data_IF_621307189536
#
_entry.id   IF_621307189536
#
_cell.length_a   1.000
_cell.length_b   1.000
_cell.length_c   1.000
_cell.angle_alpha   90.00
_cell.angle_beta   90.00
_cell.angle_gamma   90.00
#
_symmetry.space_group_name_H-M   'P 1'
#
loop_
_entity.id
_entity.type
_entity.pdbx_description
1 polymer ?
#
# COMPACT_ATOMS: atom_id res chain seq x y z
N UNK A 1 1.61 -29.82 -3.27
CA UNK A 1 2.22 -29.51 -1.70
C UNK A 1 1.82 -28.11 -1.59
N UNK A 2 0.84 -28.08 -0.31
CA UNK A 2 -0.09 -26.69 -0.11
C UNK A 2 1.46 -26.04 0.43
N UNK A 3 1.64 -24.77 0.18
CA UNK A 3 2.31 -24.04 0.95
C UNK A 3 2.13 -23.36 2.25
N UNK A 4 2.76 -24.08 3.42
CA UNK A 4 2.65 -23.30 4.39
C UNK A 4 2.13 -22.09 4.63
N UNK A 5 0.79 -21.66 5.04
CA UNK A 5 0.20 -20.25 5.04
C UNK A 5 0.99 -19.15 5.82
N UNK A 6 2.17 -19.80 6.36
CA UNK A 6 2.86 -19.04 7.41
C UNK A 6 4.65 -19.00 6.75
N UNK A 7 4.79 -20.02 6.04
CA UNK A 7 6.35 -19.07 5.47
C UNK A 7 6.68 -18.30 4.57
N UNK A 8 6.14 -17.89 3.68
CA UNK A 8 5.98 -16.87 2.88
C UNK A 8 5.18 -16.95 1.44
N UNK A 9 5.09 -15.52 1.19
CA UNK A 9 3.71 -15.57 -0.05
C UNK A 9 4.39 -14.25 -0.84
N UNK A 10 4.58 -13.86 -2.49
CA UNK A 10 5.76 -12.75 -2.81
C UNK A 10 4.84 -12.62 -4.06
N UNK A 11 3.79 -11.52 -4.57
CA UNK A 11 3.44 -11.13 -5.61
C UNK A 11 4.20 -10.86 -6.69
N UNK A 12 5.08 -10.51 -5.98
CA UNK A 12 6.73 -10.29 -6.96
C UNK A 12 7.17 -11.54 -7.99
N UNK A 13 6.75 -12.41 -7.26
CA UNK A 13 6.91 -13.91 -8.14
C UNK A 13 6.06 -14.85 -8.43
N UNK A 14 4.68 -14.19 -7.92
CA UNK A 14 3.20 -15.22 -8.19
C UNK A 14 2.67 -14.54 -9.35
N UNK A 15 2.61 -13.23 -9.91
CA UNK A 15 1.86 -12.23 -10.38
C UNK A 15 2.24 -10.87 -10.55
N UNK A 16 3.71 -10.96 -11.18
CA UNK A 16 4.48 -9.47 -11.19
C UNK A 16 3.42 -8.32 -12.38
N UNK A 17 3.12 -9.04 -13.20
CA UNK A 17 2.35 -7.88 -14.24
C UNK A 17 1.14 -7.34 -13.79
N UNK A 18 0.34 -7.79 -12.21
CA UNK A 18 -0.77 -7.49 -11.90
C UNK A 18 -0.26 -6.75 -10.89
N UNK A 19 1.42 -6.20 -10.49
CA UNK A 19 1.36 -4.99 -9.42
C UNK A 19 1.81 -3.78 -10.54
N UNK A 20 2.17 -2.54 -9.66
CA UNK A 20 2.08 -1.27 -10.33
C UNK A 20 3.99 -0.99 -10.99
N UNK A 21 4.14 -0.57 -11.52
CA UNK A 21 5.50 -0.16 -11.70
C UNK A 21 5.96 0.78 -10.08
N UNK A 22 7.11 0.96 -9.86
CA UNK A 22 7.93 1.15 -8.40
C UNK A 22 7.35 3.19 -9.39
N UNK A 23 6.56 3.84 -7.79
CA UNK A 23 6.55 5.20 -8.27
C UNK A 23 7.57 6.13 -7.52
N UNK A 24 7.96 7.27 -7.93
CA UNK A 24 8.45 8.11 -7.07
C UNK A 24 7.46 9.52 -6.62
N UNK A 25 7.09 9.67 -5.77
CA UNK A 25 6.44 10.98 -5.32
C UNK A 25 7.25 11.71 -4.52
N UNK A 26 8.21 12.13 -5.18
CA UNK A 26 9.32 13.34 -4.96
C UNK A 26 8.95 13.58 -3.13
N UNK A 27 9.24 14.85 -2.94
CA UNK A 27 8.55 15.48 -1.91
C UNK A 27 7.52 15.84 -1.14
N UNK A 28 6.72 15.29 -2.21
CA UNK A 28 5.13 15.46 -1.94
C UNK A 28 4.29 14.64 -0.95
N UNK A 29 3.58 14.80 -0.36
CA UNK A 29 2.83 13.69 0.50
C UNK A 29 1.31 13.19 0.56
N UNK A 30 1.88 12.82 -1.11
CA UNK A 30 1.01 11.75 -2.25
C UNK A 30 0.77 10.30 -1.59
N UNK A 31 1.58 9.85 -1.06
CA UNK A 31 1.52 8.56 -1.13
C UNK A 31 0.31 7.77 -0.32
N UNK A 32 -0.49 8.24 0.16
CA UNK A 32 -2.24 7.52 0.43
C UNK A 32 -2.90 7.68 -0.56
N UNK A 33 -2.21 8.48 -1.59
CA UNK A 33 -3.28 8.70 -3.59
C UNK A 33 -2.89 7.81 -4.14
N UNK A 34 -1.02 7.52 -4.13
CA UNK A 34 -0.55 6.69 -4.83
C UNK A 34 -1.12 4.82 -4.59
N UNK A 35 -0.92 4.94 -3.62
CA UNK A 35 -1.32 3.72 -3.10
C UNK A 35 -3.07 3.07 -2.65
N UNK A 36 -3.66 4.29 -2.48
CA UNK A 36 -5.18 3.76 -3.07
C UNK A 36 -5.55 3.37 -4.10
N UNK A 37 -5.15 4.33 -5.26
CA UNK A 37 -5.35 3.88 -6.85
C UNK A 37 -4.67 2.82 -7.18
N UNK A 38 -3.08 2.61 -6.76
CA UNK A 38 -2.23 0.74 -7.01
C UNK A 38 -2.71 0.10 -6.22
N UNK A 39 -3.63 -0.12 -5.14
CA UNK A 39 -3.90 -1.05 -4.48
C UNK A 39 -5.53 -1.63 -5.41
N UNK A 40 -6.88 -0.58 -5.64
CA UNK A 40 -7.45 -0.79 -6.63
C UNK A 40 -7.22 -1.07 -8.03
N UNK A 41 -6.06 -0.97 -8.62
CA UNK A 41 -5.71 -1.66 -9.59
C UNK A 41 -4.64 -2.71 -9.98
N UNK A 42 -4.37 -2.66 -8.76
CA UNK A 42 -3.77 -4.32 -9.06
C UNK A 42 -4.77 -5.59 -8.51
N UNK A 43 -5.83 -5.09 -7.73
CA UNK A 43 -6.86 -5.76 -6.94
C UNK A 43 -7.57 -6.61 -8.19
N UNK A 44 -8.05 -5.44 -9.02
CA UNK A 44 -8.64 -5.52 -10.25
C UNK A 44 -8.02 -6.39 -11.48
N UNK A 45 -6.34 -6.30 -11.28
CA UNK A 45 -6.16 -6.63 -12.10
C UNK A 45 -6.20 -8.81 -12.08
N UNK A 46 -6.01 -8.43 -10.84
CA UNK A 46 -5.83 -10.64 -10.06
C UNK A 46 -7.28 -10.44 -10.44
N UNK A 47 -8.44 -10.13 -9.75
CA UNK A 47 -9.78 -10.52 -9.78
C UNK A 47 -10.19 -10.65 -11.39
N UNK A 48 -10.15 -9.54 -12.12
CA UNK A 48 -10.46 -10.38 -13.35
C UNK A 48 -9.58 -11.10 -14.66
N UNK A 49 -8.36 -11.43 -13.87
CA UNK A 49 -7.52 -11.85 -14.34
C UNK A 49 -6.80 -11.41 -15.89
N UNK A 50 -6.32 -10.27 -15.80
CA UNK A 50 -5.67 -9.52 -16.53
C UNK A 50 -4.53 -9.45 -16.73
N UNK A 51 -3.93 -9.54 -17.61
CA UNK A 51 -2.47 -9.92 -18.15
C UNK A 51 -1.88 -8.56 -17.83
N UNK A 52 -1.83 -7.43 -17.49
CA UNK A 52 -1.78 -6.36 -16.88
C UNK A 52 -2.03 -5.75 -15.99
N UNK A 53 -1.24 -4.72 -15.14
CA UNK A 53 -1.72 -4.16 -14.26
C UNK A 53 -2.57 -2.52 -14.59
N UNK A 54 -3.99 -2.56 -13.94
CA UNK A 54 -5.25 -1.13 -14.56
C UNK A 54 -4.54 -0.17 -14.04
N UNK A 55 -4.01 0.37 -14.23
CA UNK A 55 -3.67 1.79 -14.35
C UNK A 55 -4.65 2.38 -13.80
N UNK A 56 -4.59 2.93 -12.83
CA UNK A 56 -5.98 3.96 -12.36
C UNK A 56 -4.69 5.34 -12.45
N UNK A 57 -6.17 6.39 -12.42
CA UNK A 57 -5.58 7.90 -12.47
C UNK A 57 -5.77 8.03 -10.99
N UNK A 58 -4.71 7.63 -10.49
CA UNK A 58 -4.28 8.22 -8.53
C UNK A 58 -4.57 9.75 -8.50
N UNK A 59 -3.78 10.65 -9.67
CA UNK A 59 -3.85 11.65 -9.16
C UNK A 59 -5.28 12.60 -9.34
N UNK A 60 -6.45 11.86 -9.87
CA UNK A 60 -7.59 12.30 -9.40
C UNK A 60 -8.02 12.61 -8.09
N UNK A 61 -7.32 11.45 -7.25
CA UNK A 61 -7.63 11.74 -6.11
C UNK A 61 -6.91 12.90 -4.86
N UNK A 62 -5.73 12.97 -5.70
CA UNK A 62 -5.08 14.41 -4.79
C UNK A 62 -5.92 15.83 -5.35
N UNK A 63 -6.56 15.80 -6.13
CA UNK A 63 -7.41 16.95 -7.18
C UNK A 63 -8.67 16.95 -6.21
N UNK A 64 -9.41 15.73 -6.04
CA UNK A 64 -10.58 15.94 -6.08
C UNK A 64 -11.28 15.66 -4.70
N UNK A 65 -10.65 14.74 -3.71
CA UNK A 65 -10.48 14.39 -2.85
C UNK A 65 -10.73 15.77 -1.55
N UNK A 66 -11.71 16.01 -1.31
CA UNK A 66 -11.93 17.30 -0.76
C UNK A 66 -10.29 17.81 0.34
N UNK A 67 -10.03 19.19 -0.06
CA UNK A 67 -8.62 19.42 0.35
C UNK A 67 -9.15 19.83 1.92
N UNK A 68 -10.22 20.19 2.26
CA UNK A 68 -11.20 20.92 3.99
C UNK A 68 -11.78 19.57 4.60
N UNK A 69 -11.15 19.13 5.62
CA UNK A 69 -11.71 19.66 6.84
C UNK A 69 -11.86 21.03 7.66
N UNK A 70 -13.16 21.17 8.35
CA UNK A 70 -12.83 22.64 9.50
C UNK A 70 -11.59 22.92 10.44
N UNK A 71 -10.88 21.99 10.12
CA UNK A 71 -9.48 22.00 11.08
C UNK A 71 -8.13 21.97 10.22
N UNK A 72 -7.06 23.22 10.50
CA UNK A 72 -5.84 23.56 9.74
C UNK A 72 -5.23 22.31 10.54
N UNK A 73 -4.48 21.53 9.52
CA UNK A 73 -3.96 20.20 10.17
C UNK A 73 -2.92 20.67 10.83
N UNK A 74 -2.65 20.27 12.11
CA UNK A 74 -1.76 20.81 13.11
C UNK A 74 -0.58 20.57 12.17
N UNK A 75 0.81 21.54 12.15
CA UNK A 75 1.80 21.24 11.84
C UNK A 75 2.79 19.94 12.47
N UNK A 76 2.79 18.87 11.52
CA UNK A 76 3.16 17.34 11.97
C UNK A 76 2.22 16.12 11.93
N UNK A 77 1.13 15.98 11.39
CA UNK A 77 0.11 15.06 11.80
C UNK A 77 -1.07 15.36 10.56
N UNK A 78 -0.99 14.05 9.98
CA UNK A 78 -2.43 13.75 8.87
C UNK A 78 -1.71 13.64 7.78
N UNK A 79 -1.78 12.57 6.79
CA UNK A 79 -2.35 12.99 5.21
C UNK A 79 -1.31 11.51 4.66
N UNK A 80 -1.07 11.21 4.95
CA UNK A 80 -0.24 9.58 4.24
C UNK A 80 -0.29 8.20 4.85
N UNK A 81 -1.20 8.29 6.15
CA UNK A 81 -1.34 6.76 6.60
C UNK A 81 -3.15 6.69 6.36
N UNK A 82 -3.93 7.29 5.58
CA UNK A 82 -5.35 7.73 5.34
C UNK A 82 -5.71 6.95 3.90
N UNK A 83 -4.99 5.36 3.45
CA UNK A 83 -5.35 5.01 2.39
C UNK A 83 -7.09 4.92 2.10
N UNK A 84 -7.90 4.40 3.56
CA UNK A 84 -9.19 5.02 3.42
C UNK A 84 -9.53 5.69 2.53
N UNK A 85 -9.16 7.04 2.77
CA UNK A 85 -9.88 8.68 2.17
C UNK A 85 -10.02 8.05 0.99
N UNK A 86 -8.68 7.86 0.09
CA UNK A 86 -8.42 7.66 -1.45
C UNK A 86 -9.72 6.26 -1.70
N UNK A 87 -9.71 5.59 -0.95
CA UNK A 87 -10.87 4.19 -1.46
C UNK A 87 -11.83 4.44 -1.30
N UNK A 88 -12.90 5.55 -0.38
CA UNK A 88 -13.74 5.97 0.55
C UNK A 88 -13.87 7.05 -0.64
N UNK A 89 -13.29 7.69 -1.62
CA UNK A 89 -13.65 8.71 -2.72
C UNK A 89 -13.66 7.65 -4.06
N UNK A 90 -13.25 6.51 -3.84
CA UNK A 90 -13.25 5.14 -5.37
C UNK A 90 -14.67 4.81 -5.30
N UNK A 91 -14.86 4.33 -3.75
CA UNK A 91 -16.25 3.72 -3.37
C UNK A 91 -17.47 4.66 -3.85
N UNK A 92 -17.42 5.78 -3.57
CA UNK A 92 -18.39 7.19 -3.58
C UNK A 92 -18.67 7.90 -4.85
N UNK A 93 -17.86 7.83 -5.28
CA UNK A 93 -17.17 8.78 -6.77
C UNK A 93 -17.00 7.95 -7.85
N UNK A 94 -16.09 6.98 -7.28
CA UNK A 94 -15.27 6.31 -8.64
C UNK A 94 -14.44 7.48 -9.49
N UNK A 95 -13.14 6.29 -9.61
CA UNK A 95 -11.80 6.91 -10.08
C UNK A 95 -12.07 6.78 -11.46
N UNK A 96 -11.18 7.49 -12.80
CA UNK A 96 -10.75 7.07 -13.86
C UNK A 96 -9.65 6.39 -13.99
N UNK A 97 -9.79 5.39 -15.19
CA UNK A 97 -9.18 4.31 -15.78
C UNK A 97 -7.72 5.82 -16.43
N UNK A 98 -6.65 5.48 -16.21
CA UNK A 98 -5.35 6.56 -17.36
C UNK A 98 -5.77 6.00 -18.37
N UNK A 99 -5.89 7.41 -19.05
CA UNK A 99 -6.34 7.64 -20.80
C UNK A 99 -7.80 7.81 -21.07
N UNK A 100 -8.24 7.25 -19.97
CA UNK A 100 -9.84 6.73 -20.14
C UNK A 100 -10.87 7.49 -18.70
N UNK A 101 -10.72 8.43 -18.23
CA UNK A 101 -11.13 9.11 -17.55
C UNK A 101 -12.61 9.36 -17.35
N UNK A 102 -13.24 9.54 -18.16
CA UNK A 102 -15.01 8.55 -18.05
C UNK A 102 -15.24 7.82 -17.81
N UNK A 103 -14.61 6.53 -17.78
CA UNK A 103 -14.43 5.26 -17.61
C UNK A 103 -14.15 4.68 -16.14
N UNK A 104 -15.34 4.88 -15.00
CA UNK A 104 -15.06 4.90 -13.71
C UNK A 104 -14.60 3.73 -13.11
N UNK A 105 -13.87 3.19 -12.76
CA UNK A 105 -13.82 2.01 -11.33
C UNK A 105 -14.64 2.51 -10.12
N UNK A 106 -15.46 1.89 -9.53
CA UNK A 106 -15.76 2.07 -7.85
C UNK A 106 -15.40 0.74 -7.53
N UNK A 107 -15.22 0.54 -6.56
CA UNK A 107 -15.11 -0.57 -4.94
C UNK A 107 -16.56 -0.42 -4.31
N UNK A 108 -16.81 -1.54 -3.91
CA UNK A 108 -18.03 -1.89 -3.07
C UNK A 108 -17.51 -1.78 -2.01
N UNK A 109 -17.28 -1.72 -0.94
CA UNK A 109 -16.78 -1.01 0.44
C UNK A 109 -14.89 -1.87 0.69
N UNK A 110 -14.27 -0.97 1.59
CA UNK A 110 -13.37 -1.12 2.65
C UNK A 110 -13.15 -1.94 3.12
N UNK A 111 -12.53 -3.17 2.79
CA UNK A 111 -11.91 -4.49 3.99
C UNK A 111 -11.11 -3.65 4.85
N UNK A 112 -11.30 -3.38 6.20
CA UNK A 112 -10.07 -2.86 7.55
C UNK A 112 -9.69 -4.27 8.01
N UNK A 113 -8.80 -4.38 7.97
CA UNK A 113 -7.84 -5.48 9.02
C UNK A 113 -7.14 -5.51 10.77
N UNK A 114 -7.88 -4.14 11.15
CA UNK A 114 -7.82 -3.88 12.56
C UNK A 114 -7.54 -4.67 13.96
N UNK A 115 -8.93 -5.51 13.54
CA UNK A 115 -9.22 -6.55 14.53
C UNK A 115 -9.21 -8.20 14.11
N UNK A 116 -8.42 -8.40 12.96
CA UNK A 116 -8.19 -9.40 12.18
C UNK A 116 -6.73 -10.35 12.73
N UNK A 117 -6.72 -11.77 12.85
CA UNK A 117 -5.61 -12.51 13.12
C UNK A 117 -4.69 -12.31 12.17
N UNK A 118 -3.29 -12.55 12.69
CA UNK A 118 -2.44 -13.07 11.66
C UNK A 118 -2.43 -13.73 10.02
N UNK A 119 -2.99 -14.42 11.08
CA UNK A 119 -3.84 -15.65 9.86
C UNK A 119 -4.44 -15.21 8.54
N UNK A 120 -5.28 -13.83 9.36
CA UNK A 120 -6.47 -13.52 8.31
C UNK A 120 -5.76 -12.45 7.49
N UNK A 121 -4.90 -12.07 8.34
CA UNK A 121 -4.17 -11.04 7.27
C UNK A 121 -3.09 -11.65 6.43
N UNK A 122 -2.46 -13.01 6.27
CA UNK A 122 -1.70 -13.64 5.64
C UNK A 122 -2.24 -14.67 4.26
N UNK A 123 -4.03 -14.89 4.94
CA UNK A 123 -4.78 -14.96 3.76
C UNK A 123 -5.45 -13.87 2.66
N UNK A 124 -5.60 -12.78 3.34
CA UNK A 124 -5.87 -11.59 2.74
C UNK A 124 -4.95 -11.09 1.76
N UNK A 125 -3.44 -11.00 1.98
CA UNK A 125 -2.34 -11.09 0.89
C UNK A 125 -2.47 -12.22 -0.16
N UNK A 126 -2.60 -13.31 0.38
CA UNK A 126 -2.63 -14.48 -0.99
C UNK A 126 -4.08 -14.22 -2.13
N UNK A 127 -4.55 -13.26 -1.35
CA UNK A 127 -5.59 -13.16 -2.68
C UNK A 127 -5.55 -12.09 -3.47
N UNK A 128 -4.74 -10.52 -2.66
CA UNK A 128 -4.66 -9.02 -3.37
C UNK A 128 -3.39 -9.08 -2.81
N UNK A 129 -2.64 -7.77 -3.29
CA UNK A 129 -1.97 -6.46 -2.66
C UNK A 129 -2.90 -6.07 -1.22
N UNK A 130 -1.94 -5.61 -0.26
CA UNK A 130 -3.38 -4.82 0.76
C UNK A 130 -2.84 -3.73 0.78
N UNK A 131 -3.56 -2.35 1.28
CA UNK A 131 -2.46 -1.40 2.00
C UNK A 131 -2.14 -1.23 3.50
N UNK A 132 -1.16 -0.60 3.58
CA UNK A 132 -0.56 -0.76 4.79
C UNK A 132 0.01 0.85 5.51
N UNK A 133 0.50 1.34 6.56
CA UNK A 133 0.76 2.59 6.77
C UNK A 133 1.61 1.95 8.34
N UNK A 134 2.42 3.01 8.44
CA UNK A 134 3.48 2.90 9.19
C UNK A 134 4.01 4.22 9.70
N UNK A 135 4.56 3.92 10.86
CA UNK A 135 4.84 5.27 11.49
C UNK A 135 6.52 5.47 11.80
N UNK A 136 6.95 6.49 11.35
CA UNK A 136 8.34 6.22 10.73
C UNK A 136 9.12 7.83 11.13
N UNK A 137 10.54 7.20 11.20
CA UNK A 137 12.01 8.54 11.46
C UNK A 137 11.91 8.09 10.28
N UNK A 138 13.40 9.44 10.06
CA UNK A 138 14.40 9.83 9.00
C UNK A 138 14.68 8.92 8.41
N UNK A 139 15.27 7.74 9.75
CA UNK A 139 15.84 6.15 9.42
C UNK A 139 15.67 5.56 8.37
N UNK A 140 14.39 5.01 8.30
CA UNK A 140 13.72 4.47 7.60
C UNK A 140 13.50 5.22 5.64
N UNK A 141 13.68 6.49 5.52
CA UNK A 141 14.28 7.12 4.32
C UNK A 141 15.08 6.67 4.01
N UNK A 142 16.40 5.98 4.62
CA UNK A 142 17.67 6.05 4.23
C UNK A 142 17.75 4.54 4.71
N UNK A 143 16.99 3.95 4.54
CA UNK A 143 16.91 2.12 4.32
C UNK A 143 17.39 1.49 3.09
N UNK A 144 18.16 1.07 3.10
CA UNK A 144 18.79 0.61 1.46
C UNK A 144 17.99 -0.63 1.20
N UNK A 145 17.13 -1.39 2.01
CA UNK A 145 16.66 -2.78 2.01
C UNK A 145 16.79 -4.09 2.02
N UNK A 146 18.30 -4.06 2.29
CA UNK A 146 18.99 -5.13 3.02
C UNK A 146 18.51 -5.38 3.98
N UNK A 147 18.21 -6.98 4.66
CA UNK A 147 17.36 -7.55 5.76
C UNK A 147 15.80 -7.08 5.54
N UNK A 148 15.34 -7.22 7.50
CA UNK A 148 14.49 -6.75 7.88
C UNK A 148 14.49 -5.14 8.04
N UNK A 149 13.83 -4.19 7.94
CA UNK A 149 13.93 -3.34 8.97
C UNK A 149 13.28 -3.14 9.79
N UNK A 150 13.44 -3.28 11.41
CA UNK A 150 12.96 -3.66 12.30
C UNK A 150 12.73 -2.47 13.32
N UNK A 151 12.74 -1.17 12.78
CA UNK A 151 12.35 0.01 13.30
C UNK A 151 12.99 0.95 13.81
N UNK A 152 13.15 1.88 14.49
CA UNK A 152 14.56 2.75 14.39
C UNK A 152 13.74 3.36 15.98
N UNK A 153 14.97 3.66 17.13
CA UNK A 153 15.03 4.25 18.36
C UNK A 153 14.67 5.94 18.47
N UNK A 154 13.27 6.59 17.73
CA UNK A 154 13.19 7.90 17.43
C UNK A 154 11.83 8.09 17.89
N UNK A 155 11.45 9.12 18.12
CA UNK A 155 10.28 9.30 17.98
C UNK A 155 8.96 9.50 16.84
N UNK A 156 8.25 9.03 16.40
CA UNK A 156 7.89 9.18 14.87
C UNK A 156 7.77 10.43 14.32
N UNK A 157 8.07 10.58 13.27
CA UNK A 157 8.20 12.21 12.87
C UNK A 157 7.07 12.21 11.96
N UNK A 158 6.96 11.35 11.27
CA UNK A 158 5.80 10.90 10.11
C UNK A 158 4.98 9.56 9.96
N UNK A 159 3.86 9.75 9.15
CA UNK A 159 3.12 8.41 8.52
C UNK A 159 3.31 8.23 7.40
N UNK A 160 3.30 7.24 7.20
CA UNK A 160 3.86 6.56 5.82
C UNK A 160 2.71 5.45 5.07
N UNK A 161 2.34 5.10 3.42
CA UNK A 161 1.48 4.29 3.33
C UNK A 161 2.30 3.62 2.10
N UNK A 162 1.98 2.43 1.88
CA UNK A 162 2.52 1.67 0.70
C UNK A 162 1.75 0.21 0.41
N UNK A 163 2.14 -0.31 -0.35
CA UNK A 163 1.35 -1.55 -0.82
C UNK A 163 2.52 -2.77 0.26
N UNK A 164 1.52 -4.08 0.71
CA UNK A 164 1.88 -5.08 0.80
C UNK A 164 1.76 -6.09 -0.14
N UNK A 165 2.64 -6.71 -0.60
CA UNK A 165 2.37 -7.13 -2.02
C UNK A 165 3.34 -8.76 -1.14
N UNK A 166 3.42 -9.15 -0.40
CA UNK A 166 4.13 -9.91 0.40
C UNK A 166 4.23 -10.00 1.94
N UNK A 167 4.87 -11.47 2.22
CA UNK A 167 5.63 -11.48 3.87
C UNK A 167 5.87 -12.68 3.36
N UNK A 168 7.38 -12.84 4.87
CA UNK A 168 7.85 -14.25 5.04
C UNK A 168 8.50 -13.90 6.71
N UNK A 169 9.29 -14.81 6.86
CA UNK A 169 10.54 -14.88 7.81
C UNK A 169 11.46 -15.22 7.68
N UNK A 170 12.17 -14.14 7.87
CA UNK A 170 13.92 -13.88 7.84
C UNK A 170 14.56 -13.89 9.11
N UNK A 171 15.68 -14.69 9.63
CA UNK A 171 16.30 -14.77 10.50
C UNK A 171 15.39 -14.72 11.78
N UNK A 172 14.50 -15.08 12.00
CA UNK A 172 13.25 -15.57 13.18
C UNK A 172 12.29 -13.96 13.22
N UNK A 173 12.70 -12.99 12.54
CA UNK A 173 11.74 -12.15 12.37
C UNK A 173 11.11 -12.43 11.16
N UNK A 174 9.57 -12.07 11.60
CA UNK A 174 8.62 -12.48 11.05
C UNK A 174 7.92 -10.66 9.74
N UNK A 175 8.15 -10.36 8.12
CA UNK A 175 8.08 -9.58 7.51
C UNK A 175 6.73 -9.50 6.76
N UNK A 176 6.85 -8.46 6.76
CA UNK A 176 5.39 -7.64 5.36
C UNK A 176 7.23 -7.64 4.46
N UNK A 177 6.59 -7.94 2.64
CA UNK A 177 7.50 -7.59 2.16
C UNK A 177 6.43 -6.09 1.13
N UNK A 178 6.80 -5.04 1.27
CA UNK A 178 6.53 -3.82 0.74
C UNK A 178 6.92 -3.11 -0.47
N UNK A 179 5.54 -3.05 -1.32
CA UNK A 179 6.40 -1.68 -2.79
C UNK A 179 5.93 -0.38 -2.21
N UNK A 180 7.12 0.53 -2.39
CA UNK A 180 6.83 1.83 -1.78
C UNK A 180 6.69 2.80 -2.87
N UNK A 181 6.72 3.97 -2.75
CA UNK A 181 6.83 5.13 -3.78
C UNK A 181 7.58 6.27 -3.31
N UNK A 182 9.09 5.94 -3.17
CA UNK A 182 9.73 6.40 -3.14
C UNK A 182 11.31 6.47 -4.29
N UNK A 183 10.56 5.97 -5.44
CA UNK A 183 11.62 5.57 -6.36
C UNK A 183 12.04 4.15 -6.44
N UNK A 184 12.98 3.74 -7.57
CA UNK A 184 13.72 2.80 -7.43
C UNK A 184 15.27 2.51 -7.13
N UNK A 185 15.40 3.78 -6.43
CA UNK A 185 16.98 3.91 -5.43
C UNK A 185 16.63 3.43 -4.22
N UNK A 186 15.31 3.49 -3.81
CA UNK A 186 14.63 3.51 -2.10
C UNK A 186 14.69 2.00 -2.02
N UNK A 187 15.52 1.39 -1.13
CA UNK A 187 15.12 -0.23 -0.56
C UNK A 187 15.98 -1.12 -2.18
N UNK A 188 14.86 -2.14 -1.77
CA UNK A 188 15.81 -2.99 -3.30
C UNK A 188 14.56 -2.89 -4.28
N UNK A 189 15.11 -1.93 -5.15
CA UNK A 189 14.38 -1.53 -6.26
C UNK A 189 12.92 -0.68 -5.82
N UNK A 190 12.89 -0.45 -5.38
CA UNK A 190 11.62 0.73 -4.59
C UNK A 190 10.87 -0.74 -3.98
N UNK A 191 11.58 -1.48 -3.07
CA UNK A 191 10.97 -2.69 -2.37
C UNK A 191 11.64 -3.11 -0.64
N UNK A 192 10.77 -3.00 0.15
CA UNK A 192 11.92 -3.69 1.31
C UNK A 192 10.69 -4.50 1.72
N UNK A 193 11.34 -5.32 3.39
CA UNK A 193 10.73 -6.25 4.17
C UNK A 193 10.56 -5.22 5.48
N UNK A 194 9.40 -4.98 6.22
CA UNK A 194 9.42 -4.22 6.94
C UNK A 194 8.90 -5.49 8.29
N UNK A 195 9.01 -5.25 10.19
CA UNK A 195 9.12 -6.24 10.90
C UNK A 195 7.43 -5.86 10.97
N UNK A 196 5.95 -7.11 11.00
CA UNK A 196 5.16 -6.84 10.55
C UNK A 196 4.17 -6.39 12.04
N UNK A 197 4.43 -5.73 13.18
CA UNK A 197 4.34 -5.48 13.93
C UNK A 197 4.31 -3.90 13.67
N UNK A 198 4.99 -3.22 12.83
CA UNK A 198 5.50 -1.96 12.91
C UNK A 198 4.26 -1.30 11.71
N UNK A 199 3.05 -2.54 11.31
CA UNK A 199 2.62 -1.63 10.20
C UNK A 199 1.34 -1.93 10.68
N UNK A 200 0.47 -0.78 10.13
CA UNK A 200 -0.85 -0.59 10.67
C UNK A 200 -2.19 0.02 10.05
N UNK A 201 -3.05 -0.20 10.13
CA UNK A 201 -4.05 0.46 9.14
C UNK A 201 -4.31 -0.27 7.50
N UNK A 202 -3.92 -1.27 7.95
CA UNK A 202 -4.27 -2.58 7.11
C UNK A 202 -5.42 -2.92 6.69
N UNK A 203 -5.63 -2.28 5.40
CA UNK A 203 -7.30 -2.40 4.32
C UNK A 203 -6.94 -3.42 3.31
N UNK A 204 -8.18 -3.52 2.83
CA UNK A 204 -8.20 -3.12 1.22
C UNK A 204 -9.44 -3.20 0.49
N UNK A 205 -9.61 -3.36 -0.69
CA UNK A 205 -10.71 -3.46 -1.42
C UNK A 205 -11.30 -4.37 -1.84
N UNK A 206 -13.08 -4.27 -1.73
CA UNK A 206 -14.07 -5.40 -1.97
C UNK A 206 -14.25 -4.53 -3.62
N UNK A 207 -14.22 -5.29 -4.21
CA UNK A 207 -14.77 -5.05 -5.49
C UNK A 207 -16.11 -5.85 -6.47
#
# INVERSE_FOLDING_TARGET
MEQDINESFDWCNVFKAALPPVRDQGNSRICWAITAGDLVGSSLAIQRGEDNFIHLAWEELVEEVPKTRKTPPKPGFEGCSTINRGLLYIRDVGIGIKGHPNKKVKIQMIQSLKDASEDQILQAIRKQPLGGATQLCWEFKKFSGNGVFEGSNCEADFKHAFLIVGYGIENGIKYYKIQNSWGTAWGEGGYAKIRRDLVTNISFPVL
#
